data_IF_491330412367
#
_entry.id   IF_491330412367
#
_cell.length_a   1.000
_cell.length_b   1.000
_cell.length_c   1.000
_cell.angle_alpha   90.00
_cell.angle_beta   90.00
_cell.angle_gamma   90.00
#
_symmetry.space_group_name_H-M   'P 1'
#
loop_
_entity.id
_entity.type
_entity.pdbx_description
1 polymer ?
#
# COMPACT_ATOMS: atom_id res chain seq x y z
N UNK A 1 15.34 -0.75 18.35
CA UNK A 1 14.82 0.22 19.41
C UNK A 1 13.43 -0.84 19.83
N UNK A 2 12.87 -1.56 20.62
CA UNK A 2 12.22 -2.35 21.21
C UNK A 2 10.76 -2.03 21.45
N UNK A 3 10.30 -1.61 20.60
CA UNK A 3 8.85 -1.22 20.60
C UNK A 3 7.82 -1.72 21.62
N UNK A 4 7.53 -1.74 22.60
CA UNK A 4 6.75 -2.69 23.56
C UNK A 4 5.28 -1.93 23.62
N UNK A 5 4.47 -1.68 22.15
CA UNK A 5 3.14 -1.60 22.22
C UNK A 5 2.48 -2.64 22.30
N UNK A 6 2.34 -3.24 23.33
CA UNK A 6 0.94 -4.55 23.07
C UNK A 6 -0.05 -4.15 22.26
N UNK A 7 -0.20 -4.82 21.34
CA UNK A 7 -0.93 -4.29 19.60
C UNK A 7 -2.43 -4.65 20.52
N UNK A 8 -3.56 -3.71 19.96
CA UNK A 8 -4.86 -4.46 20.52
C UNK A 8 -5.58 -4.92 19.04
N UNK A 9 -6.01 -5.86 19.73
CA UNK A 9 -6.82 -6.83 18.73
C UNK A 9 -8.13 -5.67 18.34
N UNK A 10 -8.12 -5.14 16.52
CA UNK A 10 -8.83 -4.88 16.09
C UNK A 10 -10.01 -5.00 15.41
N UNK A 11 -11.31 -5.28 15.10
CA UNK A 11 -12.08 -5.84 14.08
C UNK A 11 -12.21 -4.46 13.23
N UNK A 12 -12.26 -4.38 11.76
CA UNK A 12 -12.84 -3.76 11.17
C UNK A 12 -13.51 -4.73 9.94
N UNK A 13 -14.28 -4.25 9.02
CA UNK A 13 -14.91 -4.79 8.18
C UNK A 13 -15.32 -6.52 8.42
N UNK A 14 -15.42 -6.78 9.18
CA UNK A 14 -15.98 -8.65 9.87
C UNK A 14 -14.32 -9.23 10.24
N UNK A 15 -13.29 -8.91 9.68
CA UNK A 15 -12.17 -9.00 10.31
C UNK A 15 -11.26 -8.42 11.45
N UNK A 16 -11.15 -9.66 11.97
CA UNK A 16 -10.09 -9.45 13.66
C UNK A 16 -8.61 -9.25 13.08
N UNK A 17 -7.65 -8.42 13.02
CA UNK A 17 -6.58 -7.79 12.81
C UNK A 17 -6.19 -7.93 13.96
N UNK A 18 -4.67 -8.57 14.50
CA UNK A 18 -3.85 -8.44 15.49
C UNK A 18 -3.15 -6.78 15.83
N UNK A 19 -3.51 -5.91 15.14
CA UNK A 19 -3.63 -4.82 15.52
C UNK A 19 -4.55 -3.61 14.71
N UNK A 20 -4.31 -2.56 15.45
CA UNK A 20 -4.79 -1.13 15.12
C UNK A 20 -4.39 -0.94 14.14
N UNK A 21 -2.88 -0.59 13.48
CA UNK A 21 -2.62 -0.25 12.07
C UNK A 21 -2.87 -1.22 11.34
N UNK A 22 -2.59 -2.37 11.25
CA UNK A 22 -3.11 -3.44 10.37
C UNK A 22 -4.63 -3.13 9.80
N UNK A 23 -5.34 -2.67 10.60
CA UNK A 23 -7.31 -2.82 10.79
C UNK A 23 -7.08 -1.23 10.08
N UNK A 24 -6.26 -0.34 10.34
CA UNK A 24 -5.97 0.77 9.52
C UNK A 24 -6.01 1.10 8.05
N UNK A 25 -5.02 0.26 7.96
CA UNK A 25 -4.46 -0.04 6.36
C UNK A 25 -5.92 -1.11 5.45
N UNK A 26 -5.73 -1.88 6.35
CA UNK A 26 -7.53 -2.42 5.53
C UNK A 26 -8.17 -1.26 5.23
N UNK A 27 -8.82 -0.45 6.38
CA UNK A 27 -9.44 0.39 5.92
C UNK A 27 -8.97 1.51 4.95
N UNK A 28 -8.17 1.48 4.85
CA UNK A 28 -7.37 2.32 3.76
C UNK A 28 -7.00 1.74 1.99
N UNK A 29 -6.72 0.38 2.17
CA UNK A 29 -6.88 -0.31 1.41
C UNK A 29 -8.31 -0.21 0.30
N UNK A 30 -9.39 -0.11 1.60
CA UNK A 30 -10.93 -0.09 0.90
C UNK A 30 -11.41 1.73 0.48
N UNK A 31 -10.30 2.04 0.97
CA UNK A 31 -11.03 3.70 0.59
C UNK A 31 -10.02 3.85 -0.72
N UNK A 32 -8.93 3.35 -1.17
CA UNK A 32 -8.05 3.28 -2.57
C UNK A 32 -8.37 2.20 -3.39
N UNK A 33 -9.51 1.47 -3.05
CA UNK A 33 -10.18 0.29 -3.60
C UNK A 33 -9.01 -0.56 -4.40
N UNK A 34 -8.17 -0.94 -3.50
CA UNK A 34 -7.59 -2.30 -3.76
C UNK A 34 -8.18 -3.38 -3.06
N UNK A 35 -8.47 -4.48 -3.86
CA UNK A 35 -8.70 -5.56 -3.24
C UNK A 35 -7.65 -6.79 -2.00
N UNK A 36 -8.53 -6.52 -1.22
CA UNK A 36 -7.17 -7.09 -0.43
C UNK A 36 -7.66 -8.31 0.60
N UNK A 37 -6.56 -9.54 1.01
CA UNK A 37 -6.85 -10.76 1.59
C UNK A 37 -5.94 -10.72 2.98
N UNK A 38 -6.31 -10.64 4.04
CA UNK A 38 -5.88 -10.36 5.45
C UNK A 38 -4.94 -12.22 5.82
N UNK A 39 -3.78 -12.08 5.91
CA UNK A 39 -3.15 -13.16 6.40
C UNK A 39 -3.21 -14.43 5.52
N UNK A 40 -2.53 -14.05 3.92
CA UNK A 40 -2.97 -15.34 2.77
C UNK A 40 -2.11 -16.03 3.06
N UNK A 41 -0.89 -16.80 3.14
CA UNK A 41 -0.20 -17.54 3.30
C UNK A 41 1.12 -17.94 4.10
N UNK A 42 1.79 -18.36 4.26
CA UNK A 42 3.42 -18.68 4.81
C UNK A 42 4.20 -18.85 3.99
N UNK A 43 5.08 -17.70 4.09
CA UNK A 43 6.51 -18.15 3.19
C UNK A 43 7.50 -18.21 3.66
N UNK A 44 8.03 -19.34 4.22
CA UNK A 44 9.12 -20.20 4.63
C UNK A 44 9.13 -19.26 6.04
N UNK A 45 8.52 -19.60 7.00
CA UNK A 45 8.49 -18.48 8.13
C UNK A 45 8.31 -17.16 8.45
N UNK A 46 7.61 -16.28 7.22
CA UNK A 46 7.40 -14.93 6.91
C UNK A 46 6.16 -15.14 6.35
N UNK A 47 4.68 -14.31 7.48
CA UNK A 47 3.71 -14.39 6.75
C UNK A 47 3.24 -12.76 6.40
N UNK A 48 2.80 -12.70 5.58
CA UNK A 48 2.70 -11.15 5.32
C UNK A 48 1.34 -10.57 5.70
N UNK A 49 1.04 -9.50 6.10
CA UNK A 49 -0.10 -9.36 7.17
C UNK A 49 -1.36 -8.98 6.26
N UNK A 50 -0.59 -8.70 4.60
CA UNK A 50 -1.88 -8.59 3.28
C UNK A 50 -1.58 -9.20 1.84
N UNK A 51 -2.42 -9.37 1.07
CA UNK A 51 -2.09 -9.68 -0.32
C UNK A 51 -3.02 -8.42 -0.91
N UNK A 52 -2.62 -7.96 -1.88
CA UNK A 52 -3.34 -7.34 -2.99
C UNK A 52 -3.76 -7.91 -4.11
N UNK A 53 -4.81 -7.82 -4.54
CA UNK A 53 -4.92 -8.37 -5.58
C UNK A 53 -4.64 -7.27 -6.71
N UNK A 54 -4.12 -7.83 -7.69
CA UNK A 54 -3.75 -7.14 -8.94
C UNK A 54 -4.91 -7.20 -10.07
N UNK A 55 -5.82 -6.08 -10.93
CA UNK A 55 -6.57 -6.66 -11.58
C UNK A 55 -5.96 -6.69 -13.20
N UNK A 56 -4.55 -6.30 -13.08
CA UNK A 56 -4.28 -6.97 -14.70
C UNK A 56 -3.63 -8.12 -14.19
N UNK A 57 -4.34 -9.68 -15.17
CA UNK A 57 -4.38 -10.62 -14.33
C UNK A 57 -2.71 -11.30 -15.08
N UNK A 58 -1.73 -10.22 -15.69
CA UNK A 58 -0.96 -10.96 -16.51
C UNK A 58 0.52 -10.15 -15.02
N UNK A 59 0.14 -9.38 -14.21
CA UNK A 59 0.60 -8.84 -13.40
C UNK A 59 0.45 -10.02 -11.93
N UNK A 60 2.00 -9.72 -11.40
CA UNK A 60 1.65 -10.87 -9.87
C UNK A 60 0.91 -9.73 -8.81
N UNK A 61 -0.09 -9.88 -7.50
CA UNK A 61 -0.41 -9.80 -6.48
C UNK A 61 0.89 -8.97 -5.78
N UNK A 62 0.54 -8.14 -4.99
CA UNK A 62 1.36 -7.49 -4.02
C UNK A 62 1.68 -8.12 -2.78
N UNK A 63 2.49 -8.60 -1.92
CA UNK A 63 2.61 -8.85 -0.86
C UNK A 63 2.78 -7.92 -0.02
N UNK A 64 1.79 -7.56 1.37
CA UNK A 64 2.36 -6.34 2.14
C UNK A 64 2.77 -6.85 3.81
N UNK A 65 3.48 -6.40 4.33
CA UNK A 65 3.78 -6.26 5.61
C UNK A 65 3.94 -4.70 6.38
N UNK A 66 2.96 -4.69 7.47
CA UNK A 66 2.50 -3.51 7.82
C UNK A 66 3.82 -3.36 9.02
N UNK A 67 4.53 -2.27 9.42
CA UNK A 67 5.27 -2.10 10.82
C UNK A 67 4.87 -0.69 11.09
N UNK A 68 5.01 -0.06 12.46
CA UNK A 68 5.32 1.17 12.52
C UNK A 68 6.52 1.41 12.45
N UNK A 69 6.59 2.25 11.34
CA UNK A 69 7.77 2.95 10.86
C UNK A 69 7.59 4.13 10.04
N UNK A 70 8.26 5.25 10.62
CA UNK A 70 8.40 6.54 9.93
C UNK A 70 9.34 6.66 8.67
N UNK A 71 10.28 5.32 8.62
CA UNK A 71 11.32 5.04 7.58
C UNK A 71 11.85 3.71 7.44
N UNK A 72 12.49 3.79 6.22
CA UNK A 72 12.75 2.51 5.61
C UNK A 72 13.41 1.48 6.62
N UNK A 73 13.36 0.13 6.72
CA UNK A 73 13.57 -0.63 7.74
C UNK A 73 14.33 -1.79 7.08
N UNK A 74 15.46 -1.68 7.22
CA UNK A 74 16.39 -2.79 6.20
C UNK A 74 16.63 -3.98 6.91
N UNK A 75 16.03 -4.05 8.65
CA UNK A 75 15.89 -5.24 9.10
C UNK A 75 15.55 -5.93 8.67
N UNK A 76 13.97 -5.38 8.78
CA UNK A 76 12.37 -5.71 8.00
C UNK A 76 12.22 -6.08 6.22
N UNK A 77 13.03 -5.34 5.43
CA UNK A 77 13.35 -5.14 4.14
C UNK A 77 14.50 -6.86 4.10
N UNK A 78 14.83 -6.99 4.53
CA UNK A 78 15.84 -8.45 4.52
C UNK A 78 15.10 -9.35 4.78
N UNK A 79 14.31 -9.32 5.80
CA UNK A 79 13.34 -10.71 6.08
C UNK A 79 12.44 -11.12 5.34
N UNK A 80 11.55 -10.22 4.76
CA UNK A 80 10.77 -9.95 3.85
C UNK A 80 11.40 -10.81 2.16
N UNK A 81 12.80 -9.76 1.88
CA UNK A 81 13.59 -10.28 0.84
C UNK A 81 13.81 -11.92 1.03
N UNK A 82 14.66 -12.24 2.44
CA UNK A 82 15.10 -13.51 2.28
C UNK A 82 13.89 -14.55 2.36
N UNK A 83 12.98 -14.31 2.81
CA UNK A 83 11.90 -14.88 2.57
C UNK A 83 11.34 -15.58 1.43
N UNK A 84 11.27 -14.70 0.54
CA UNK A 84 10.82 -14.31 -1.17
C UNK A 84 11.80 -15.36 -1.80
N UNK A 85 13.18 -15.06 -1.54
CA UNK A 85 14.09 -15.67 -2.26
C UNK A 85 14.27 -17.33 -1.78
N UNK A 86 13.73 -17.91 -0.79
CA UNK A 86 13.56 -19.03 -0.83
C UNK A 86 12.55 -20.06 -1.05
N UNK A 87 11.54 -19.23 -1.39
CA UNK A 87 10.35 -19.73 -2.38
C UNK A 87 9.92 -19.49 -3.74
N UNK A 88 9.48 -20.31 -4.44
CA UNK A 88 9.10 -20.03 -6.02
C UNK A 88 8.33 -18.63 -5.98
N UNK A 89 8.10 -18.41 -5.42
CA UNK A 89 7.67 -16.71 -5.48
C UNK A 89 8.67 -15.63 -5.78
N UNK A 90 9.44 -15.88 -6.59
CA UNK A 90 10.83 -15.04 -6.78
C UNK A 90 10.45 -13.65 -7.68
N UNK A 91 9.41 -13.54 -8.05
CA UNK A 91 8.94 -13.12 -8.95
C UNK A 91 7.70 -11.77 -8.43
N UNK A 92 7.08 -12.07 -7.00
CA UNK A 92 6.09 -11.36 -6.79
C UNK A 92 6.29 -10.75 -5.39
N UNK A 93 6.19 -9.32 -5.77
CA UNK A 93 6.53 -7.98 -5.37
C UNK A 93 6.37 -8.00 -3.88
N UNK A 94 6.73 -7.08 -3.27
CA UNK A 94 6.32 -7.39 -1.73
C UNK A 94 6.29 -5.71 -1.09
N UNK A 95 5.78 -4.97 -0.38
CA UNK A 95 4.90 -3.42 0.12
C UNK A 95 5.39 -3.78 1.25
N UNK A 96 6.63 -2.99 1.97
CA UNK A 96 6.48 -2.69 3.57
C UNK A 96 5.96 -1.26 3.07
N UNK A 97 4.49 -1.38 4.17
CA UNK A 97 4.39 0.51 4.79
C UNK A 97 4.39 0.25 6.45
N UNK A 98 4.27 1.92 6.46
CA UNK A 98 4.75 2.40 7.69
C UNK A 98 3.47 2.72 8.21
N UNK A 99 3.56 3.96 9.44
CA UNK A 99 2.55 4.18 10.15
C UNK A 99 1.60 5.04 9.15
N UNK A 100 1.68 5.41 7.89
CA UNK A 100 0.97 5.79 7.31
C UNK A 100 1.57 6.35 5.75
N UNK A 101 1.01 6.43 4.64
CA UNK A 101 1.66 6.79 3.49
C UNK A 101 2.55 8.17 4.45
N UNK A 102 3.58 8.71 2.91
CA UNK A 102 4.82 9.73 3.63
C UNK A 102 5.06 10.88 2.15
N UNK A 103 5.46 11.69 2.34
CA UNK A 103 6.16 12.72 1.37
C UNK A 103 7.55 12.02 1.31
N UNK A 104 8.01 11.84 -0.13
CA UNK A 104 9.26 11.74 -0.32
C UNK A 104 10.02 13.11 -0.74
N UNK A 105 11.20 13.55 -0.21
CA UNK A 105 11.87 14.33 -0.53
C UNK A 105 12.71 13.94 -1.91
N UNK A 106 12.92 12.76 -1.75
CA UNK A 106 14.17 12.12 -3.57
C UNK A 106 13.17 12.92 -4.45
N UNK A 107 11.68 12.23 -4.22
CA UNK A 107 10.87 11.90 -5.89
C UNK A 107 10.02 13.36 -5.48
N UNK A 108 9.89 13.75 -4.45
CA UNK A 108 9.31 15.34 -4.83
C UNK A 108 7.44 15.10 -4.92
N UNK A 109 6.90 13.66 -4.12
CA UNK A 109 6.02 12.78 -4.32
C UNK A 109 5.31 11.92 -2.84
N UNK A 110 4.72 11.58 -3.07
CA UNK A 110 3.76 10.84 -1.94
C UNK A 110 4.42 9.39 -2.35
N UNK A 111 4.61 9.03 -1.57
CA UNK A 111 4.84 7.00 -1.44
C UNK A 111 3.82 6.42 -0.24
N UNK A 112 3.17 5.09 -0.98
CA UNK A 112 2.60 5.16 -0.14
C UNK A 112 3.38 3.90 0.76
N UNK A 113 4.61 3.38 0.50
CA UNK A 113 5.48 2.94 1.11
C UNK A 113 7.11 2.26 0.56
N UNK A 114 7.55 1.20 0.93
CA UNK A 114 8.80 0.69 -0.09
C UNK A 114 8.54 -0.50 -0.45
N UNK A 115 8.90 -0.53 -1.77
CA UNK A 115 8.31 -1.80 -2.50
C UNK A 115 9.74 -2.41 -3.20
N UNK A 116 9.66 -3.40 -3.07
CA UNK A 116 10.55 -4.88 -3.43
C UNK A 116 9.95 -5.28 -4.53
N UNK A 117 10.85 -5.55 -5.46
CA UNK A 117 10.62 -5.96 -7.07
C UNK A 117 12.04 -6.79 -7.28
N UNK A 118 11.61 -7.92 -8.27
CA UNK A 118 12.72 -8.37 -8.83
C UNK A 118 12.99 -7.63 -10.33
N UNK A 119 14.35 -7.43 -10.54
CA UNK A 119 14.81 -6.38 -11.68
C UNK A 119 14.94 -7.05 -12.98
N UNK A 120 15.41 -8.47 -12.33
CA UNK A 120 16.55 -9.66 -12.95
C UNK A 120 18.26 -8.58 -13.31
N UNK A 121 18.64 -7.66 -12.93
CA UNK A 121 19.77 -7.23 -12.69
C UNK A 121 20.60 -7.35 -11.63
N UNK A 122 21.72 -7.56 -11.60
CA UNK A 122 22.37 -8.12 -9.92
C UNK A 122 22.38 -8.91 -9.57
N UNK A 123 22.08 -8.66 -7.83
CA UNK A 123 21.28 -9.58 -7.26
C UNK A 123 19.85 -9.63 -7.10
N UNK A 124 19.58 -9.54 -8.29
CA UNK A 124 17.79 -9.65 -8.40
C UNK A 124 17.20 -8.93 -7.99
N UNK A 125 16.71 -8.48 -6.91
CA UNK A 125 15.88 -7.73 -6.13
C UNK A 125 16.28 -5.98 -6.01
N UNK A 126 15.55 -5.24 -6.16
CA UNK A 126 15.78 -4.03 -5.64
C UNK A 126 14.46 -3.60 -4.66
N UNK A 127 15.20 -2.95 -3.91
CA UNK A 127 14.05 -2.20 -3.07
C UNK A 127 13.97 -0.42 -3.15
N UNK A 128 12.63 0.26 -3.13
CA UNK A 128 12.85 1.57 -3.52
C UNK A 128 11.69 2.58 -2.83
N UNK A 129 11.34 3.45 -3.14
CA UNK A 129 9.30 3.83 -2.55
C UNK A 129 8.72 3.30 -3.79
N UNK A 130 7.32 3.49 -3.15
CA UNK A 130 5.85 3.27 -4.04
C UNK A 130 5.39 4.61 -3.76
N UNK A 131 5.90 5.26 -5.14
CA UNK A 131 5.05 6.48 -5.23
C UNK A 131 3.69 6.10 -5.95
N UNK A 132 2.63 7.08 -4.99
CA UNK A 132 1.27 6.95 -5.67
C UNK A 132 0.73 7.85 -6.56
N UNK A 133 0.26 6.92 -7.62
CA UNK A 133 -0.43 7.38 -8.61
C UNK A 133 -1.63 7.30 -8.69
N UNK A 134 -2.46 8.23 -9.83
CA UNK A 134 -3.85 8.17 -10.33
C UNK A 134 -3.72 7.52 -11.30
N UNK A 135 -5.02 6.85 -11.69
CA UNK A 135 -5.29 5.24 -12.59
C UNK A 135 -5.72 6.21 -14.51
N UNK A 136 -6.48 7.08 -13.76
CA UNK A 136 -7.13 8.27 -15.26
C UNK A 136 -6.68 9.79 -15.41
N UNK A 137 -6.17 9.94 -15.85
CA UNK A 137 -5.97 11.76 -16.36
C UNK A 137 -7.08 12.91 -16.86
N UNK A 138 -8.11 11.58 -17.60
CA UNK A 138 -9.53 12.02 -18.19
C UNK A 138 -10.07 12.88 -17.53
N UNK A 139 -10.01 13.37 -15.58
CA UNK A 139 -10.67 14.25 -15.11
C UNK A 139 -9.65 15.24 -14.11
N UNK A 140 -8.76 15.32 -14.51
CA UNK A 140 -7.87 15.99 -13.93
C UNK A 140 -7.66 17.53 -13.91
N UNK A 141 -9.15 18.00 -14.32
CA UNK A 141 -9.26 19.72 -13.94
C UNK A 141 -10.25 20.08 -12.49
N UNK A 142 -9.18 20.53 -11.58
CA UNK A 142 -9.49 21.30 -10.21
C UNK A 142 -10.41 20.34 -9.28
N UNK A 143 -9.55 20.37 -8.38
CA UNK A 143 -10.66 20.71 -6.61
C UNK A 143 -10.84 20.16 -6.23
N UNK A 144 -12.03 19.22 -7.15
CA UNK A 144 -13.38 18.77 -6.55
C UNK A 144 -12.98 17.08 -6.46
N UNK A 145 -11.31 16.82 -6.60
CA UNK A 145 -11.06 15.48 -6.18
C UNK A 145 -10.99 15.27 -4.87
N UNK A 146 -10.66 15.95 -3.84
CA UNK A 146 -10.74 15.58 -2.37
C UNK A 146 -11.67 15.20 -1.79
N UNK A 147 -13.06 15.16 -2.27
CA UNK A 147 -14.09 14.47 -1.55
C UNK A 147 -14.39 13.31 -2.72
N UNK A 148 -13.76 12.97 -3.68
CA UNK A 148 -14.36 12.25 -4.90
C UNK A 148 -14.64 10.63 -4.52
N UNK A 149 -13.26 10.51 -3.43
CA UNK A 149 -13.34 9.09 -3.01
C UNK A 149 -14.59 8.23 -2.06
N UNK A 150 -15.55 9.43 -1.75
CA UNK A 150 -17.02 9.83 -0.60
C UNK A 150 -17.78 9.77 -1.74
N UNK A 151 -17.83 10.06 -2.75
CA UNK A 151 -18.76 9.90 -3.99
C UNK A 151 -19.75 8.54 -4.61
N UNK A 152 -19.81 7.33 -3.91
CA UNK A 152 -20.25 6.62 -4.92
C UNK A 152 -20.44 6.21 -6.27
N UNK A 153 -20.92 7.67 -6.42
CA UNK A 153 -21.53 7.56 -8.06
C UNK A 153 -20.08 8.03 -9.02
N UNK A 154 -18.89 8.28 -8.28
CA UNK A 154 -18.20 9.04 -8.90
C UNK A 154 -16.64 7.59 -9.22
N UNK A 155 -16.88 6.32 -10.11
CA UNK A 155 -16.09 5.24 -9.85
C UNK A 155 -14.83 5.31 -10.33
N UNK A 156 -14.15 6.63 -10.24
CA UNK A 156 -13.18 7.26 -11.18
C UNK A 156 -12.14 7.30 -10.37
N UNK A 157 -11.66 8.16 -9.31
CA UNK A 157 -11.09 8.34 -8.36
C UNK A 157 -10.19 7.17 -8.05
N UNK A 158 -9.36 6.86 -8.28
CA UNK A 158 -8.32 5.61 -8.52
C UNK A 158 -6.94 5.75 -8.12
N UNK A 159 -6.50 5.32 -7.19
CA UNK A 159 -5.12 5.77 -6.63
C UNK A 159 -4.39 4.00 -6.86
N UNK A 160 -3.40 3.96 -7.31
CA UNK A 160 -2.44 3.17 -7.38
C UNK A 160 -0.62 3.18 -7.12
N UNK A 161 0.14 2.57 -7.40
CA UNK A 161 1.58 2.51 -7.28
C UNK A 161 2.20 1.89 -7.64
N UNK A 162 3.63 2.49 -8.17
CA UNK A 162 4.90 1.66 -8.60
C UNK A 162 5.42 2.05 -7.84
N UNK A 163 7.30 1.07 -8.78
CA UNK A 163 8.50 1.52 -7.72
C UNK A 163 8.87 2.42 -8.86
N UNK A 164 9.81 3.34 -8.02
CA UNK A 164 10.29 4.83 -7.80
C UNK A 164 11.42 4.72 -9.27
N UNK A 165 11.96 3.68 -9.48
CA UNK A 165 13.53 3.63 -10.47
C UNK A 165 12.93 2.29 -11.33
N UNK A 166 12.59 1.51 -11.24
CA UNK A 166 12.34 0.03 -11.84
C UNK A 166 11.08 0.01 -12.74
N UNK A 167 9.89 -1.19 -12.67
CA UNK A 167 8.74 -1.10 -13.14
C UNK A 167 7.81 -0.31 -12.71
N UNK A 168 7.60 0.91 -13.49
CA UNK A 168 6.96 2.16 -13.39
C UNK A 168 5.39 1.90 -13.70
N UNK A 169 4.81 0.51 -14.13
CA UNK A 169 3.67 0.22 -14.02
C UNK A 169 2.91 0.16 -13.12
N UNK A 170 1.03 0.17 -13.11
CA UNK A 170 0.66 0.63 -11.51
C UNK A 170 0.46 -1.30 -10.94
N UNK A 171 0.90 -1.47 -9.82
CA UNK A 171 1.04 -2.54 -9.34
C UNK A 171 -0.83 -2.85 -9.34
N UNK A 172 -1.62 -2.38 -8.91
CA UNK A 172 -3.29 -2.93 -8.90
C UNK A 172 -3.51 -2.86 -10.34
N UNK A 173 -3.68 -2.29 -11.14
CA UNK A 173 -4.77 -1.59 -12.61
C UNK A 173 -3.42 -2.27 -13.54
N UNK A 174 -2.18 -2.28 -13.46
CA UNK A 174 -1.07 -2.61 -14.72
C UNK A 174 -0.70 -1.43 -15.61
N UNK A 175 -1.56 -0.51 -15.28
CA UNK A 175 -1.23 0.55 -16.39
C UNK A 175 0.33 1.58 -16.12
N UNK A 176 0.57 1.77 -17.56
CA UNK A 176 2.03 2.23 -17.62
C UNK A 176 1.78 3.64 -18.65
N UNK A 177 1.74 4.70 -18.20
CA UNK A 177 1.55 6.27 -18.82
C UNK A 177 2.61 6.61 -19.63
N UNK A 178 3.89 5.66 -19.73
CA UNK A 178 5.31 5.70 -20.32
C UNK A 178 5.86 6.79 -19.74
N UNK A 179 5.97 7.26 -18.78
CA UNK A 179 6.47 8.13 -17.75
C UNK A 179 8.15 7.32 -16.28
N UNK A 180 8.45 7.96 -16.29
CA UNK A 180 9.18 7.22 -15.15
C UNK A 180 8.82 7.76 -13.77
N UNK A 181 9.35 6.82 -12.58
CA UNK A 181 8.66 7.38 -11.17
C UNK A 181 8.98 9.01 -10.86
N UNK A 182 9.92 9.84 -11.70
CA UNK A 182 9.79 11.32 -11.32
C UNK A 182 8.85 11.93 -12.37
N UNK A 183 8.21 10.87 -13.15
CA UNK A 183 6.84 11.79 -13.81
C UNK A 183 6.09 12.82 -13.29
N UNK A 184 5.75 14.03 -13.67
CA UNK A 184 5.14 14.88 -13.16
C UNK A 184 3.37 14.46 -13.31
N UNK A 185 3.11 13.42 -14.68
CA UNK A 185 2.05 13.13 -15.43
C UNK A 185 1.84 11.67 -14.05
N UNK A 186 -0.12 12.21 -13.49
CA UNK A 186 -0.99 11.21 -12.75
C UNK A 186 0.10 11.29 -11.35
N UNK A 187 0.39 12.27 -10.74
CA UNK A 187 1.42 12.31 -9.33
C UNK A 187 0.03 12.36 -8.18
N UNK A 188 -0.20 11.36 -7.21
CA UNK A 188 -0.98 11.60 -6.00
C UNK A 188 -1.06 12.81 -5.28
N UNK A 189 -1.83 13.62 -5.03
CA UNK A 189 -1.27 14.89 -4.10
C UNK A 189 -1.26 14.32 -2.26
N UNK A 190 -0.25 15.34 -1.69
CA UNK A 190 -0.07 15.18 -0.35
C UNK A 190 -1.38 15.18 0.40
N UNK A 191 -2.08 16.10 0.40
CA UNK A 191 -3.71 16.08 0.59
C UNK A 191 -4.38 15.22 0.25
N UNK A 192 -4.39 14.45 -0.79
CA UNK A 192 -5.33 13.75 -1.39
C UNK A 192 -4.50 12.25 0.02
N UNK A 193 -3.49 11.69 -0.66
CA UNK A 193 -2.89 10.53 0.57
C UNK A 193 -3.48 10.65 2.15
N UNK A 194 -2.86 11.56 2.72
CA UNK A 194 -3.04 12.05 4.20
C UNK A 194 -4.68 12.19 4.94
N UNK A 195 -5.35 12.48 4.05
CA UNK A 195 -6.88 12.91 4.31
C UNK A 195 -7.12 11.06 4.15
N UNK A 196 -6.88 10.34 3.27
CA UNK A 196 -7.40 9.01 2.65
C UNK A 196 -7.21 8.08 4.46
N UNK A 197 -5.73 8.35 4.48
CA UNK A 197 -5.36 7.48 5.62
C UNK A 197 -5.85 8.20 7.05
N UNK A 198 -6.28 9.23 7.44
CA UNK A 198 -7.03 10.00 8.03
C UNK A 198 -8.65 9.24 8.46
N UNK A 199 -9.09 9.65 7.31
CA UNK A 199 -10.51 8.58 7.47
C UNK A 199 -10.70 7.41 7.51
N UNK A 200 -9.64 6.36 6.91
CA UNK A 200 -9.34 4.83 7.36
C UNK A 200 -9.15 4.95 9.17
N UNK A 201 -8.44 5.93 9.68
CA UNK A 201 -8.13 5.68 11.08
C UNK A 201 -9.45 6.29 11.68
N UNK A 202 -10.56 6.46 11.26
CA UNK A 202 -11.54 7.41 11.86
C UNK A 202 -12.82 6.25 12.05
N UNK A 203 -12.56 5.52 10.62
CA UNK A 203 -13.62 4.45 10.07
C UNK A 203 -13.17 2.73 11.04
N UNK A 204 -12.32 2.90 11.51
CA UNK A 204 -11.68 1.75 12.30
C UNK A 204 -12.05 2.71 13.65
N UNK A 205 -11.62 3.41 14.06
CA UNK A 205 -12.50 4.06 15.56
C UNK A 205 -13.97 3.83 15.71
N UNK A 206 -15.05 4.21 14.25
CA UNK A 206 -15.99 4.12 15.01
C UNK A 206 -16.92 2.95 14.76
N UNK A 207 -16.06 2.05 14.00
CA UNK A 207 -16.39 0.71 13.93
C UNK A 207 -16.33 -0.18 15.32
N UNK A 208 -14.89 0.35 16.09
CA UNK A 208 -14.68 -0.49 17.64
C UNK A 208 -15.57 0.06 18.39
N UNK A 209 -16.15 1.38 18.61
CA UNK A 209 -17.40 1.32 19.33
C UNK A 209 -18.78 1.23 19.03
N UNK A 210 -18.98 1.21 18.32
CA UNK A 210 -20.27 0.97 17.86
C UNK A 210 -20.38 -0.64 18.82
N UNK A 211 -19.69 -1.22 18.72
CA UNK A 211 -19.78 -2.74 19.32
C UNK A 211 -19.30 -2.67 20.91
N UNK A 212 -19.40 -1.39 21.44
CA UNK A 212 -19.08 -1.67 23.28
C UNK A 212 -20.70 -1.18 23.31
N UNK A 213 -21.36 -1.34 22.53
CA UNK A 213 -22.98 -0.85 22.95
C UNK A 213 -24.41 -1.67 22.40
N UNK A 214 -23.25 -2.67 22.25
CA UNK A 214 -24.72 -3.72 21.78
C UNK A 214 -24.03 -5.55 22.64
#
# INVERSE_FOLDING_TARGET
MKYNMKSVETVYNGTTFRSRLEANWAACFDIYRWQWTYEPFDLDGWFPDFLLKSEDPKRPDVLVEVKPLTSFCEETAQKMRGALEKTDNHHVPALLVGTEPFWSEEWEQVCVGWLLEYTGYKDGWSWDEAPMRYVDWSYCSDESWEDAWKDPRRPKARIDFCHATMDYRHRITGYYDGNSGSGHGSMATKTFAERGFSEAKKQVQYQSKGRKDA
#
